data_IF_315799785009
#
_entry.id   IF_315799785009
#
_cell.length_a   1.000
_cell.length_b   1.000
_cell.length_c   1.000
_cell.angle_alpha   90.00
_cell.angle_beta   90.00
_cell.angle_gamma   90.00
#
_symmetry.space_group_name_H-M   'P 1'
#
loop_
_entity.id
_entity.type
_entity.pdbx_description
1 polymer ?
#
# COMPACT_ATOMS: atom_id res chain seq x y z
N UNK A 1 5.48 -14.68 -7.59
CA UNK A 1 6.35 -14.15 -8.86
C UNK A 1 6.37 -12.62 -7.86
N UNK A 2 7.49 -12.64 -6.98
CA UNK A 2 7.68 -10.83 -6.26
C UNK A 2 8.20 -9.95 -7.02
N UNK A 3 8.56 -10.12 -8.35
CA UNK A 3 9.31 -8.60 -8.84
C UNK A 3 8.20 -7.69 -9.70
N UNK A 4 7.30 -8.39 -10.38
CA UNK A 4 6.47 -7.35 -11.25
C UNK A 4 5.62 -6.72 -10.43
N UNK A 5 5.18 -6.55 -9.11
CA UNK A 5 4.87 -5.46 -8.24
C UNK A 5 5.82 -3.99 -8.12
N UNK A 6 7.07 -3.87 -8.00
CA UNK A 6 7.86 -3.14 -7.57
C UNK A 6 7.79 -1.88 -9.65
N UNK A 7 7.73 -2.96 -10.48
CA UNK A 7 7.52 -1.93 -11.83
C UNK A 7 6.43 -1.78 -11.87
N UNK A 8 6.51 0.05 -11.85
CA UNK A 8 5.10 0.84 -11.98
C UNK A 8 4.99 0.75 -14.14
N UNK A 9 3.54 0.84 -13.95
CA UNK A 9 3.26 0.94 -15.49
C UNK A 9 4.00 2.10 -16.10
N UNK A 10 4.61 3.07 -15.59
CA UNK A 10 4.81 4.25 -15.81
C UNK A 10 6.24 4.34 -16.50
N UNK A 11 7.22 3.15 -15.66
CA UNK A 11 8.70 2.58 -16.17
C UNK A 11 8.54 1.30 -17.31
N UNK A 12 6.96 0.76 -17.15
CA UNK A 12 6.89 -0.73 -18.11
C UNK A 12 6.32 0.38 -19.75
N UNK A 13 5.86 1.29 -19.87
CA UNK A 13 5.72 1.94 -20.92
C UNK A 13 6.81 2.43 -21.48
N UNK A 14 7.90 2.74 -20.62
CA UNK A 14 8.93 3.08 -21.04
C UNK A 14 10.25 2.35 -21.80
N UNK A 15 9.45 0.67 -21.60
CA UNK A 15 10.36 -0.16 -21.64
C UNK A 15 9.67 -1.38 -23.24
N UNK A 16 8.48 -0.77 -22.79
CA UNK A 16 7.70 -1.29 -24.06
C UNK A 16 6.16 -0.39 -24.31
N UNK A 17 6.24 0.24 -25.74
CA UNK A 17 5.83 1.16 -25.96
C UNK A 17 4.27 1.01 -25.80
N UNK A 18 3.87 -0.29 -26.32
CA UNK A 18 2.43 -0.75 -26.50
C UNK A 18 1.63 -0.80 -24.88
N UNK A 19 2.60 -0.46 -24.12
CA UNK A 19 2.07 -0.76 -22.50
C UNK A 19 1.49 0.57 -22.16
N UNK A 20 0.38 0.46 -21.71
CA UNK A 20 -0.43 1.77 -20.72
C UNK A 20 0.42 2.31 -19.44
N UNK A 21 0.97 3.69 -19.77
CA UNK A 21 1.18 3.80 -18.72
C UNK A 21 0.48 4.42 -17.21
N UNK A 22 -0.91 4.13 -17.27
CA UNK A 22 -2.08 4.53 -16.38
C UNK A 22 -1.79 3.37 -15.07
N UNK A 23 -2.29 4.19 -14.31
CA UNK A 23 -2.63 3.33 -12.96
C UNK A 23 -3.43 1.92 -12.90
N UNK A 24 -2.60 0.84 -12.92
CA UNK A 24 -3.85 -0.58 -12.49
C UNK A 24 -5.05 -0.40 -11.70
N UNK A 25 -5.66 0.27 -10.76
CA UNK A 25 -6.46 0.28 -10.26
C UNK A 25 -7.54 1.59 -10.08
N UNK A 26 -7.14 2.88 -10.93
CA UNK A 26 -8.02 3.99 -11.27
C UNK A 26 -8.24 3.96 -12.69
N UNK A 27 -7.16 3.90 -13.60
CA UNK A 27 -7.15 3.50 -14.99
C UNK A 27 -7.21 5.05 -15.30
N UNK A 28 -7.08 6.22 -14.97
CA UNK A 28 -6.80 7.81 -15.39
C UNK A 28 -5.45 8.63 -14.81
N UNK A 29 -4.81 8.31 -13.85
CA UNK A 29 -3.47 9.18 -13.60
C UNK A 29 -2.15 7.74 -13.99
N UNK A 30 -1.30 8.49 -14.07
CA UNK A 30 -0.19 7.90 -14.22
C UNK A 30 0.13 6.89 -13.62
N UNK A 31 0.06 5.75 -13.83
CA UNK A 31 0.89 4.79 -12.33
C UNK A 31 2.08 4.46 -11.86
N UNK A 32 2.86 5.45 -11.05
CA UNK A 32 3.79 5.57 -10.52
C UNK A 32 3.67 4.83 -9.06
N UNK A 33 4.72 4.05 -8.55
CA UNK A 33 4.73 3.27 -7.70
C UNK A 33 4.19 4.01 -6.52
N UNK A 34 4.25 4.98 -5.94
CA UNK A 34 3.87 6.08 -5.20
C UNK A 34 2.26 6.29 -5.12
N UNK A 35 2.04 6.42 -6.54
CA UNK A 35 0.33 6.72 -6.89
C UNK A 35 -0.13 5.27 -7.05
N UNK A 36 -0.18 4.19 -7.22
CA UNK A 36 -0.45 2.95 -6.88
C UNK A 36 -0.56 2.67 -6.00
N UNK A 37 0.70 2.68 -4.73
CA UNK A 37 0.81 1.95 -3.34
C UNK A 37 -0.19 2.88 -2.01
N UNK A 38 -0.17 4.33 -3.11
CA UNK A 38 -0.61 5.71 -1.63
C UNK A 38 -1.54 6.39 -2.64
N UNK A 39 -1.45 6.98 -3.31
CA UNK A 39 -2.06 8.48 -3.09
C UNK A 39 -2.81 8.20 -4.33
N UNK A 40 -3.45 7.19 -4.87
CA UNK A 40 -4.79 6.85 -5.39
C UNK A 40 -6.24 6.77 -4.31
N UNK A 41 -6.75 7.40 -5.53
CA UNK A 41 -8.04 7.69 -4.65
C UNK A 41 -9.07 6.02 -4.15
N UNK A 42 -8.55 4.50 -5.15
CA UNK A 42 -8.93 3.47 -4.78
C UNK A 42 -8.28 2.84 -3.68
N UNK A 43 -6.55 3.53 -3.90
CA UNK A 43 -5.86 2.71 -2.83
C UNK A 43 -6.02 3.16 -1.64
N UNK A 44 -6.28 4.55 -1.19
CA UNK A 44 -6.78 5.47 -0.30
C UNK A 44 -7.66 4.54 0.60
N UNK A 45 -8.75 3.99 0.02
CA UNK A 45 -10.51 3.36 0.08
C UNK A 45 -9.85 2.27 0.69
N UNK A 46 -8.74 1.28 -0.13
CA UNK A 46 -8.34 0.49 0.55
C UNK A 46 -7.50 0.69 2.05
N UNK A 47 -6.49 0.84 2.34
CA UNK A 47 -6.00 1.60 3.22
C UNK A 47 -6.63 1.71 4.48
N UNK A 48 -7.35 2.80 3.84
CA UNK A 48 -8.50 3.37 5.12
C UNK A 48 -9.30 2.07 5.63
N UNK A 49 -9.62 1.11 5.14
CA UNK A 49 -10.32 -0.28 5.71
C UNK A 49 -9.42 -0.50 6.56
N UNK A 50 -8.27 -1.10 5.89
CA UNK A 50 -7.15 -2.06 6.40
C UNK A 50 -7.17 -1.22 7.94
N UNK A 51 -6.60 -0.08 7.85
CA UNK A 51 -6.49 0.89 8.97
C UNK A 51 -7.31 0.94 10.25
N UNK A 52 -8.84 0.90 10.14
CA UNK A 52 -10.01 0.88 10.39
C UNK A 52 -9.97 -0.99 11.50
N UNK A 53 -9.71 -1.35 11.02
CA UNK A 53 -9.35 -2.84 11.38
C UNK A 53 -8.16 -3.16 12.01
N UNK A 54 -7.49 -2.27 12.07
CA UNK A 54 -6.04 -2.27 12.60
C UNK A 54 -6.33 -2.07 14.35
N UNK A 55 -7.08 -0.78 13.87
CA UNK A 55 -7.25 -0.07 15.53
C UNK A 55 -8.25 -0.83 16.52
N UNK A 56 -9.68 -1.30 15.66
CA UNK A 56 -9.90 -2.36 16.31
C UNK A 56 -9.54 -3.43 16.96
N UNK A 57 -8.40 -4.08 16.16
CA UNK A 57 -7.75 -5.08 16.80
C UNK A 57 -6.95 -4.73 17.89
N UNK A 58 -6.14 -4.00 17.73
CA UNK A 58 -5.08 -3.49 18.60
C UNK A 58 -5.71 -2.20 19.56
N UNK A 59 -6.79 -2.00 19.70
CA UNK A 59 -7.37 -0.52 20.80
C UNK A 59 -6.34 0.44 21.01
N UNK A 60 -5.51 0.68 19.39
CA UNK A 60 -4.54 1.57 19.58
C UNK A 60 -4.52 2.65 18.44
N UNK A 61 -4.84 3.70 18.80
CA UNK A 61 -4.74 4.70 16.87
C UNK A 61 -3.60 4.82 16.46
N UNK A 62 -3.21 4.17 15.24
CA UNK A 62 -2.93 3.91 14.17
C UNK A 62 -2.54 4.94 12.96
N UNK A 63 -1.31 5.61 12.83
CA UNK A 63 -1.07 6.61 11.95
C UNK A 63 -1.12 6.41 10.46
N UNK A 64 -1.99 6.84 9.78
CA UNK A 64 -1.94 7.28 8.64
C UNK A 64 -0.82 7.71 7.75
N UNK A 65 -0.11 6.74 7.22
CA UNK A 65 1.20 7.34 6.63
C UNK A 65 1.63 6.50 5.90
N UNK A 66 2.30 6.74 4.84
CA UNK A 66 2.99 5.49 3.84
C UNK A 66 4.06 5.38 4.72
N UNK A 67 5.08 5.71 5.54
CA UNK A 67 6.04 5.17 5.97
C UNK A 67 5.13 3.67 7.00
N UNK A 68 4.28 4.29 7.32
CA UNK A 68 3.60 2.97 8.09
C UNK A 68 2.89 1.89 7.43
N UNK A 69 2.41 2.02 6.30
CA UNK A 69 1.64 1.34 5.86
C UNK A 69 2.59 0.29 4.88
N UNK A 70 3.10 1.69 4.14
CA UNK A 70 4.01 0.36 2.80
C UNK A 70 4.97 0.33 3.43
N UNK A 71 6.01 0.47 4.41
CA UNK A 71 7.38 0.15 5.22
C UNK A 71 7.38 -0.18 6.63
N UNK A 72 6.54 -0.45 6.97
CA UNK A 72 6.16 -0.94 8.42
C UNK A 72 7.08 0.37 9.34
N UNK A 73 7.45 1.51 9.30
CA UNK A 73 7.69 2.05 10.16
C UNK A 73 6.94 2.95 10.99
N UNK A 74 6.75 2.82 12.06
CA UNK A 74 5.63 3.29 13.32
C UNK A 74 7.12 4.40 14.00
N UNK A 75 6.65 5.97 13.95
CA UNK A 75 7.13 7.33 15.14
C UNK A 75 6.50 6.45 16.36
N UNK A 76 4.79 6.80 16.15
CA UNK A 76 4.68 6.48 17.64
C UNK A 76 4.80 5.32 18.63
N UNK A 77 5.47 5.78 19.83
CA UNK A 77 5.54 4.30 20.67
C UNK A 77 4.20 3.48 20.65
N UNK A 78 3.86 2.42 20.09
CA UNK A 78 2.57 1.36 20.09
C UNK A 78 3.64 -0.13 20.61
N UNK A 79 2.86 -0.77 21.46
CA UNK A 79 3.10 -2.29 22.13
C UNK A 79 3.71 -2.83 21.12
N UNK A 80 4.71 -3.57 21.82
CA UNK A 80 5.69 -4.37 20.46
C UNK A 80 4.24 -5.69 20.64
N UNK A 81 3.59 -6.21 21.13
CA UNK A 81 2.59 -7.07 20.24
C UNK A 81 1.58 -6.17 19.13
N UNK A 82 1.30 -5.04 19.23
CA UNK A 82 0.17 -4.70 18.70
C UNK A 82 1.23 -4.33 17.06
N UNK A 83 2.48 -4.13 17.35
CA UNK A 83 3.49 -3.83 16.45
C UNK A 83 3.64 -5.04 15.54
N UNK A 84 3.80 -6.37 16.11
CA UNK A 84 4.12 -7.44 15.48
C UNK A 84 2.78 -7.68 15.01
N UNK A 85 1.83 -7.27 15.40
CA UNK A 85 0.17 -7.89 14.80
C UNK A 85 0.05 -7.01 13.21
N UNK A 86 0.20 -5.44 13.67
CA UNK A 86 0.12 -4.80 12.60
C UNK A 86 1.25 -4.57 11.36
N UNK A 87 2.54 -5.22 11.65
CA UNK A 87 3.40 -5.53 10.58
C UNK A 87 2.81 -6.71 9.94
N UNK A 88 2.14 -7.74 10.23
CA UNK A 88 2.07 -8.80 9.86
C UNK A 88 0.99 -9.10 8.55
N UNK A 89 0.01 -8.18 9.29
CA UNK A 89 -1.89 -7.49 8.62
C UNK A 89 -0.91 -6.81 6.99
N UNK A 90 -0.37 -5.81 7.59
CA UNK A 90 -0.02 -4.69 6.15
C UNK A 90 0.98 -5.61 5.65
N UNK A 91 1.56 -6.55 5.57
CA UNK A 91 2.53 -7.38 4.48
C UNK A 91 1.20 -8.03 4.02
N UNK A 92 0.20 -8.85 4.90
CA UNK A 92 -0.95 -9.86 3.80
C UNK A 92 -1.70 -8.96 3.39
N UNK A 93 -1.99 -7.51 3.70
CA UNK A 93 -2.76 -6.62 3.29
C UNK A 93 -1.78 -6.27 1.78
N UNK A 94 -0.59 -5.76 1.83
CA UNK A 94 0.24 -5.34 0.79
C UNK A 94 0.12 -6.77 -0.80
N UNK A 95 0.70 -7.73 0.07
CA UNK A 95 0.43 -8.93 -1.14
C UNK A 95 -1.40 -8.89 -1.49
N UNK A 96 -2.28 -9.08 -0.82
CA UNK A 96 -3.50 -9.50 -1.43
C UNK A 96 -4.30 -8.07 -2.18
N UNK A 97 -3.21 -6.99 -2.11
CA UNK A 97 -4.11 -5.58 -2.75
C UNK A 97 -2.81 -5.45 -4.11
N UNK A 98 -2.00 -6.25 -4.11
CA UNK A 98 -1.48 -6.32 -5.38
C UNK A 98 -2.13 -7.37 -6.51
N UNK A 99 -3.02 -8.72 -5.82
CA UNK A 99 -3.21 -9.68 -6.40
C UNK A 99 -4.65 -9.39 -7.33
#
# INVERSE_FOLDING_TARGET
MFYRWHLPPSRLAKMHPNTSPKCWKCQYIEGTLFHMWWSCKETQKYWQKIRHWLEEITMEQIEYKPESFLLGIFHKQISKKSKYITIHILTAARLAFAH
#
